data_IF_434853758663
#
_entry.id   IF_434853758663
#
_cell.length_a   1.000
_cell.length_b   1.000
_cell.length_c   1.000
_cell.angle_alpha   90.00
_cell.angle_beta   90.00
_cell.angle_gamma   90.00
#
_symmetry.space_group_name_H-M   'P 1'
#
loop_
_entity.id
_entity.type
_entity.pdbx_description
1 polymer ?
#
# COMPACT_ATOMS: atom_id res chain seq x y z
N UNK A 1 12.01 22.99 -1.09
CA UNK A 1 12.70 21.72 -0.73
C UNK A 1 12.04 20.74 0.01
N UNK A 2 11.81 21.77 1.18
CA UNK A 2 11.23 20.55 2.95
C UNK A 2 9.55 19.50 2.58
N UNK A 3 8.86 20.40 1.63
CA UNK A 3 7.54 19.85 2.17
C UNK A 3 7.89 18.59 1.64
N UNK A 4 8.41 17.63 0.46
CA UNK A 4 8.52 16.22 0.29
C UNK A 4 8.58 15.32 0.92
N UNK A 5 9.41 15.71 2.04
CA UNK A 5 10.39 14.69 3.19
C UNK A 5 9.28 14.93 4.22
N UNK A 6 8.57 15.72 4.24
CA UNK A 6 7.85 15.94 5.83
C UNK A 6 6.60 14.71 5.32
N UNK A 7 5.94 15.09 3.81
CA UNK A 7 5.28 14.22 3.15
C UNK A 7 5.75 12.59 3.61
N UNK A 8 6.81 12.46 3.07
CA UNK A 8 6.96 10.75 3.05
C UNK A 8 7.16 10.18 4.78
N UNK A 9 7.23 11.10 5.54
CA UNK A 9 7.61 10.79 6.66
C UNK A 9 5.97 10.46 7.69
N UNK A 10 4.66 11.10 6.55
CA UNK A 10 3.66 10.92 7.36
C UNK A 10 3.39 9.62 6.76
N UNK A 11 3.45 8.98 5.69
CA UNK A 11 3.10 8.06 4.91
C UNK A 11 3.67 6.62 5.70
N UNK A 12 2.94 5.63 5.69
CA UNK A 12 3.57 4.27 5.68
C UNK A 12 3.43 3.06 4.58
N UNK A 13 3.95 2.48 3.92
CA UNK A 13 3.82 1.48 3.29
C UNK A 13 3.46 0.24 3.67
N UNK A 14 2.53 -0.28 3.69
CA UNK A 14 2.14 -2.00 3.16
C UNK A 14 2.18 -2.84 2.11
N UNK A 15 2.62 -4.05 2.60
CA UNK A 15 3.38 -4.84 1.34
C UNK A 15 2.75 -6.27 1.59
N UNK A 16 2.03 -6.10 0.64
CA UNK A 16 1.06 -7.26 0.86
C UNK A 16 1.44 -8.53 -0.41
N UNK A 17 2.09 -9.34 0.02
CA UNK A 17 2.45 -10.71 -0.92
C UNK A 17 1.07 -11.78 -0.57
N UNK A 18 0.17 -12.26 -1.73
CA UNK A 18 -0.66 -13.34 -1.33
C UNK A 18 -0.09 -14.02 -1.90
N UNK A 19 -0.67 -15.42 -1.26
CA UNK A 19 -0.11 -16.88 -2.00
C UNK A 19 -0.80 -17.31 -3.11
N UNK A 20 -1.94 -16.32 -3.65
CA UNK A 20 -2.96 -16.86 -4.78
C UNK A 20 -3.57 -15.43 -5.43
N UNK A 21 -3.38 -14.89 -6.70
CA UNK A 21 -4.28 -13.46 -7.10
C UNK A 21 -5.09 -12.96 -5.99
N UNK A 22 -5.39 -11.80 -5.23
CA UNK A 22 -6.04 -11.62 -4.61
C UNK A 22 -7.27 -10.66 -5.26
N UNK A 23 -8.23 -12.00 -6.06
CA UNK A 23 -9.61 -11.33 -6.50
C UNK A 23 -10.20 -10.47 -5.49
N UNK A 24 -11.16 -9.54 -5.28
CA UNK A 24 -11.52 -9.04 -4.37
C UNK A 24 -11.12 -8.42 -3.38
N UNK A 25 -10.17 -8.40 -3.26
CA UNK A 25 -9.29 -7.41 -2.11
C UNK A 25 -8.96 -6.14 -2.62
N UNK A 26 -9.19 -5.51 -3.79
CA UNK A 26 -8.65 -4.86 -4.53
C UNK A 26 -9.55 -3.24 -3.89
N UNK A 27 -11.11 -3.20 -3.56
CA UNK A 27 -11.55 -2.51 -3.04
C UNK A 27 -11.47 -2.21 -1.97
N UNK A 28 -11.04 -2.84 -0.86
CA UNK A 28 -10.81 -3.09 -0.05
C UNK A 28 -9.80 -2.09 0.42
N UNK A 29 -8.42 -2.54 -0.11
CA UNK A 29 -7.08 -2.04 -0.09
C UNK A 29 -7.08 -0.46 -0.53
N UNK A 30 -7.71 0.16 -1.18
CA UNK A 30 -8.12 1.38 -2.03
C UNK A 30 -9.31 1.94 -1.18
N UNK A 31 -9.58 1.54 -0.03
CA UNK A 31 -9.94 2.63 1.18
C UNK A 31 -8.90 2.55 1.94
N UNK A 32 -8.36 1.58 2.36
CA UNK A 32 -7.02 1.98 3.46
C UNK A 32 -5.73 3.00 2.60
N UNK A 33 -5.95 3.13 1.70
CA UNK A 33 -4.81 4.43 0.94
C UNK A 33 -4.85 4.01 -0.40
N UNK A 34 -3.84 4.37 -0.99
CA UNK A 34 -3.39 4.07 -2.31
C UNK A 34 -2.47 2.94 -2.63
N UNK A 35 -3.65 1.82 -3.28
CA UNK A 35 -3.24 0.36 -4.05
C UNK A 35 -2.77 0.67 -5.09
N UNK A 36 -1.77 -0.10 -5.05
CA UNK A 36 -0.87 -0.91 -6.50
C UNK A 36 -0.46 -1.45 -6.43
N UNK A 37 -0.71 -2.30 -7.68
CA UNK A 37 -0.22 -3.83 -8.33
C UNK A 37 1.21 -3.57 -8.18
N UNK A 38 2.49 -4.53 -8.15
CA UNK A 38 3.55 -5.06 -8.18
C UNK A 38 3.23 -6.01 -9.39
N UNK A 39 2.68 -6.77 -8.95
CA UNK A 39 2.82 -7.91 -9.67
C UNK A 39 0.93 -8.42 -9.38
N UNK A 40 0.35 -9.66 -10.15
CA UNK A 40 -0.59 -10.44 -9.91
C UNK A 40 -0.98 -10.71 -8.37
N UNK A 41 0.23 -11.15 -7.76
CA UNK A 41 -0.28 -11.44 -6.52
C UNK A 41 1.04 -10.53 -5.46
N UNK A 42 1.22 -9.57 -5.98
CA UNK A 42 2.20 -8.14 -4.89
C UNK A 42 0.98 -6.87 -5.01
N UNK A 43 0.79 -6.41 -3.77
CA UNK A 43 -0.20 -5.28 -3.64
C UNK A 43 1.11 -4.46 -2.58
N UNK A 44 0.66 -3.29 -2.81
CA UNK A 44 1.11 -2.26 -1.91
C UNK A 44 -0.07 -1.28 -1.68
N UNK A 45 -0.09 -0.59 -0.21
CA UNK A 45 -0.69 0.02 -0.47
C UNK A 45 -0.07 1.13 0.49
N UNK A 46 -0.51 2.52 0.02
CA UNK A 46 0.38 3.68 0.71
C UNK A 46 -1.34 4.23 1.15
N UNK A 47 -0.44 4.43 2.96
CA UNK A 47 -1.78 4.78 3.25
C UNK A 47 -1.03 6.15 4.57
N UNK A 48 -2.00 6.93 5.07
CA UNK A 48 -1.61 7.80 6.32
C UNK A 48 -0.91 6.70 8.00
N UNK A 49 0.26 7.19 8.15
CA UNK A 49 0.58 6.94 9.51
C UNK A 49 -0.46 6.77 10.68
N UNK A 50 -1.26 8.40 10.97
CA UNK A 50 -2.42 7.70 11.52
C UNK A 50 -3.06 6.84 11.92
N UNK A 51 -3.88 6.41 10.43
CA UNK A 51 -4.46 5.51 9.74
C UNK A 51 -3.93 3.79 9.91
N UNK A 52 -2.69 4.00 9.73
CA UNK A 52 -2.18 2.62 9.75
C UNK A 52 -2.06 1.14 10.79
N UNK A 53 -2.33 1.71 11.84
CA UNK A 53 -2.91 0.78 12.64
C UNK A 53 -4.45 0.21 11.95
N UNK A 54 -5.42 0.49 12.34
CA UNK A 54 -6.27 0.67 12.09
C UNK A 54 -6.51 -0.04 10.13
N UNK A 55 -6.01 0.19 9.22
CA UNK A 55 -5.01 -0.70 8.05
C UNK A 55 -4.85 -1.92 8.13
N UNK A 56 -4.04 -2.15 9.63
CA UNK A 56 -3.57 -3.25 9.47
C UNK A 56 -4.15 -4.48 10.05
N UNK A 57 -5.11 -3.78 11.24
CA UNK A 57 -6.14 -5.05 11.74
C UNK A 57 -7.25 -5.15 10.66
N UNK A 58 -7.63 -4.13 9.89
CA UNK A 58 -8.67 -4.31 8.66
C UNK A 58 -7.70 -5.16 7.59
N UNK A 59 -6.90 -5.34 7.35
CA UNK A 59 -6.29 -6.70 6.20
C UNK A 59 -6.14 -7.61 7.27
N UNK A 60 -5.83 -8.06 8.18
CA UNK A 60 -5.84 -9.35 9.43
C UNK A 60 -7.32 -9.72 9.51
N UNK A 61 -8.05 -8.92 9.95
CA UNK A 61 -9.34 -9.03 9.88
C UNK A 61 -10.75 -9.97 9.03
N UNK A 62 -10.03 -9.18 7.54
CA UNK A 62 -10.88 -9.30 6.32
C UNK A 62 -9.92 -10.20 5.06
N UNK A 63 -9.03 -9.76 5.23
CA UNK A 63 -7.73 -10.42 4.35
C UNK A 63 -7.44 -12.29 5.25
N UNK A 64 -6.55 -11.76 6.18
CA UNK A 64 -6.37 -12.63 7.03
C UNK A 64 -4.97 -13.21 6.70
N UNK A 65 -3.58 -13.80 7.78
CA UNK A 65 -2.39 -13.88 7.34
C UNK A 65 -2.12 -15.11 6.47
N UNK A 66 -2.74 -16.36 6.65
CA UNK A 66 -3.33 -17.14 5.69
C UNK A 66 -3.39 -17.51 4.63
N UNK A 67 -3.94 -16.45 3.63
CA UNK A 67 -4.02 -15.85 2.32
C UNK A 67 -2.92 -15.08 1.69
N UNK A 68 -1.70 -14.74 2.46
CA UNK A 68 -0.75 -13.49 2.71
C UNK A 68 0.47 -15.03 2.69
N UNK A 69 1.33 -14.48 1.78
CA UNK A 69 2.53 -15.31 1.67
C UNK A 69 4.09 -14.22 2.77
N UNK A 70 3.24 -13.00 2.57
CA UNK A 70 4.67 -12.04 3.26
C UNK A 70 3.57 -10.92 3.41
N UNK A 71 3.38 -10.16 4.25
CA UNK A 71 3.25 -8.87 5.04
C UNK A 71 4.09 -8.15 6.03
N UNK A 72 4.61 -6.98 5.09
CA UNK A 72 5.29 -5.81 5.95
C UNK A 72 4.78 -4.46 5.63
N UNK A 73 5.63 -3.79 6.67
CA UNK A 73 5.06 -2.46 6.83
C UNK A 73 6.56 -1.91 6.60
N UNK A 74 6.74 -0.90 6.26
CA UNK A 74 8.14 0.03 4.87
C UNK A 74 7.79 1.22 5.59
N UNK A 75 8.65 1.60 5.52
CA UNK A 75 8.35 3.39 5.32
C UNK A 75 8.92 3.78 3.61
N UNK A 76 7.69 4.35 3.67
CA UNK A 76 7.45 4.52 2.00
C UNK A 76 8.81 5.20 1.55
N UNK A 77 8.93 5.08 0.20
CA UNK A 77 10.07 5.70 -0.44
C UNK A 77 10.32 7.01 -1.52
N UNK A 78 10.80 7.43 -1.86
CA UNK A 78 10.77 8.92 -2.43
C UNK A 78 9.86 8.82 -3.65
N UNK A 79 9.88 7.10 -4.48
CA UNK A 79 9.55 6.94 -5.36
C UNK A 79 7.94 6.93 -5.56
N UNK A 80 7.44 6.26 -4.01
CA UNK A 80 6.13 5.93 -3.83
C UNK A 80 5.00 7.40 -3.80
N UNK A 81 6.02 8.56 -3.52
CA UNK A 81 5.19 9.83 -3.29
C UNK A 81 5.52 10.64 -4.44
N UNK A 82 6.61 10.83 -5.24
CA UNK A 82 6.50 11.20 -6.40
C UNK A 82 6.17 11.10 -7.27
N UNK A 83 5.05 9.58 -7.45
CA UNK A 83 4.10 9.35 -8.30
C UNK A 83 2.79 9.89 -7.70
N UNK A 84 2.56 10.08 -6.31
CA UNK A 84 1.31 10.94 -5.91
C UNK A 84 1.49 12.55 -6.90
N UNK A 85 2.94 13.07 -6.95
CA UNK A 85 2.24 14.36 -7.45
C UNK A 85 2.83 14.45 -8.42
N UNK A 86 3.05 13.42 -9.40
CA UNK A 86 3.52 13.43 -10.84
C UNK A 86 2.31 12.46 -11.48
N UNK A 87 1.13 13.39 -11.86
CA UNK A 87 0.15 11.95 -12.43
C UNK A 87 0.40 11.47 -13.45
N UNK A 88 0.24 10.61 -13.40
CA UNK A 88 -0.26 9.34 -14.41
C UNK A 88 0.42 9.55 -15.90
N UNK A 89 1.52 8.76 -16.27
CA UNK A 89 1.76 8.31 -17.38
C UNK A 89 1.77 6.23 -17.72
N UNK A 90 0.78 5.43 -17.43
CA UNK A 90 1.35 4.05 -18.24
C UNK A 90 2.05 4.32 -19.01
N UNK A 91 3.15 3.69 -18.96
CA UNK A 91 3.86 3.46 -20.53
C UNK A 91 3.37 2.69 -21.06
N UNK A 92 3.38 2.68 -22.20
CA UNK A 92 2.61 1.50 -23.47
C UNK A 92 2.73 0.39 -23.77
#
# INVERSE_FOLDING_TARGET
PGGLKAQVEQRVRLELLFKTEPNGYRDLLEQLGECRALSQQHLTVLCDRDIVRGAIDQVLAQIGLEQLDDFRILTPSLEDVYMELGGDKPLE
#
